data_IF_661543415041
#
_entry.id   IF_661543415041
#
_cell.length_a   1.000
_cell.length_b   1.000
_cell.length_c   1.000
_cell.angle_alpha   90.00
_cell.angle_beta   90.00
_cell.angle_gamma   90.00
#
_symmetry.space_group_name_H-M   'P 1'
#
loop_
_entity.id
_entity.type
_entity.pdbx_description
1 polymer ?
#
# COMPACT_ATOMS: atom_id res chain seq x y z
N UNK A 1 -11.58 9.13 3.62
CA UNK A 1 -11.44 8.51 3.07
C UNK A 1 -11.43 6.75 3.39
N UNK A 2 -11.63 5.62 3.47
CA UNK A 2 -11.98 4.34 3.93
C UNK A 2 -10.06 3.96 3.76
N UNK A 3 -9.53 4.11 2.86
CA UNK A 3 -8.02 3.74 2.63
C UNK A 3 -7.25 4.47 3.95
N UNK A 4 -7.61 5.22 5.05
CA UNK A 4 -7.12 6.03 5.75
C UNK A 4 -6.70 4.92 6.92
N UNK A 5 -8.24 4.41 7.35
CA UNK A 5 -8.63 3.36 8.24
C UNK A 5 -7.80 1.97 7.90
N UNK A 6 -7.94 1.79 6.43
CA UNK A 6 -7.46 0.57 6.12
C UNK A 6 -5.79 0.23 6.35
N UNK A 7 -4.98 1.17 5.75
CA UNK A 7 -3.77 1.87 5.87
C UNK A 7 -3.10 1.81 6.98
N UNK A 8 -4.13 2.42 8.18
CA UNK A 8 -3.43 2.37 9.39
C UNK A 8 -3.21 0.95 10.28
N UNK A 9 -4.21 -0.14 9.47
CA UNK A 9 -4.48 -1.33 10.35
C UNK A 9 -3.10 -2.34 9.31
N UNK A 10 -3.39 -1.95 8.39
CA UNK A 10 -1.79 -2.37 7.42
C UNK A 10 -1.16 -2.02 7.80
N UNK A 11 -0.24 -1.01 7.88
CA UNK A 11 0.96 -0.13 8.72
C UNK A 11 1.17 -0.27 9.95
N UNK A 12 0.17 -1.18 10.92
CA UNK A 12 0.51 -1.35 12.36
C UNK A 12 0.65 -2.96 12.31
N UNK A 13 0.10 -3.79 11.14
CA UNK A 13 0.76 -4.94 11.42
C UNK A 13 1.85 -5.44 10.39
N UNK A 14 2.50 -4.67 9.38
CA UNK A 14 3.73 -3.75 8.86
C UNK A 14 4.74 -3.83 9.47
N UNK A 15 4.64 -2.81 10.74
CA UNK A 15 5.18 -2.58 11.61
C UNK A 15 5.89 -3.55 12.45
N UNK A 16 4.75 -4.49 12.75
CA UNK A 16 4.86 -5.49 14.03
C UNK A 16 6.13 -6.68 13.23
N UNK A 17 5.86 -6.99 11.54
CA UNK A 17 6.71 -8.16 11.08
C UNK A 17 7.83 -7.35 10.72
N UNK A 18 7.82 -6.20 10.17
CA UNK A 18 8.81 -5.43 9.56
C UNK A 18 9.74 -5.29 10.67
N UNK A 19 9.73 -4.76 12.06
CA UNK A 19 10.29 -3.74 12.78
C UNK A 19 10.57 -2.56 12.37
N UNK A 20 10.24 -2.21 11.62
CA UNK A 20 10.25 -0.60 10.74
C UNK A 20 9.43 0.18 11.51
N UNK A 21 9.32 1.42 11.52
CA UNK A 21 8.44 2.56 11.76
C UNK A 21 7.97 3.14 10.51
N UNK A 22 6.33 2.67 10.62
CA UNK A 22 5.86 2.85 9.80
C UNK A 22 4.76 3.87 9.62
N UNK A 23 4.65 4.80 8.13
CA UNK A 23 3.86 6.06 8.73
C UNK A 23 3.65 6.30 7.24
N UNK A 24 2.10 7.16 7.19
CA UNK A 24 1.45 7.39 5.90
C UNK A 24 1.32 8.63 5.90
N UNK A 25 1.49 9.42 4.81
CA UNK A 25 1.31 10.48 4.37
C UNK A 25 0.12 11.12 3.89
N UNK A 26 -0.19 12.30 4.58
CA UNK A 26 -1.74 12.52 4.16
C UNK A 26 -2.19 14.24 3.99
N UNK A 27 -3.07 14.47 2.98
CA UNK A 27 -3.11 15.77 3.32
C UNK A 27 -4.27 16.22 3.74
N UNK A 28 -4.19 17.72 3.96
CA UNK A 28 -5.46 18.41 5.25
C UNK A 28 -6.79 18.22 4.55
N UNK A 29 -6.79 18.05 3.18
CA UNK A 29 -7.93 18.27 2.47
C UNK A 29 -8.63 16.80 2.94
N UNK A 30 -8.08 15.96 2.36
CA UNK A 30 -8.53 14.28 3.24
C UNK A 30 -8.55 13.81 4.75
N UNK A 31 -7.94 14.80 5.34
CA UNK A 31 -8.00 14.38 6.87
C UNK A 31 -9.30 15.31 7.15
N UNK A 32 -10.20 16.13 6.62
CA UNK A 32 -10.74 17.21 7.30
C UNK A 32 -11.96 16.63 6.26
N UNK A 33 -11.88 15.67 5.59
CA UNK A 33 -13.30 15.44 4.91
C UNK A 33 -14.00 14.20 5.81
N UNK A 34 -15.72 14.15 6.03
CA UNK A 34 -16.73 13.70 6.35
C UNK A 34 -16.84 12.55 5.52
N UNK A 35 -16.70 10.85 6.04
CA UNK A 35 -17.36 9.67 4.93
C UNK A 35 -18.06 8.72 6.53
N UNK A 36 -19.06 8.06 5.68
CA UNK A 36 -19.41 7.03 6.01
C UNK A 36 -18.31 6.01 6.15
N UNK A 37 -17.88 5.41 7.22
CA UNK A 37 -17.00 4.47 7.30
C UNK A 37 -17.44 3.06 7.55
N UNK A 38 -16.74 2.06 6.52
CA UNK A 38 -17.34 0.64 7.10
C UNK A 38 -16.35 0.23 8.31
N UNK A 39 -17.10 -1.08 8.94
CA UNK A 39 -16.24 -0.90 10.41
C UNK A 39 -16.38 -2.66 10.62
N UNK A 40 -16.63 -3.22 9.48
CA UNK A 40 -16.68 -4.87 9.55
C UNK A 40 -15.17 -5.36 9.80
N UNK A 41 -15.22 -6.09 10.99
CA UNK A 41 -13.61 -6.37 11.41
C UNK A 41 -13.11 -6.95 10.37
N UNK A 42 -14.33 -8.52 9.45
CA UNK A 42 -13.65 -9.53 8.27
C UNK A 42 -13.12 -8.66 7.08
N UNK A 43 -13.09 -7.42 6.97
CA UNK A 43 -13.25 -6.30 5.57
C UNK A 43 -11.20 -7.04 5.44
N UNK A 44 -10.64 -6.60 6.33
CA UNK A 44 -9.05 -7.14 5.94
C UNK A 44 -8.08 -8.05 6.82
N UNK A 45 -8.06 -9.34 5.86
CA UNK A 45 -7.60 -10.46 6.45
C UNK A 45 -5.89 -10.35 5.65
N UNK A 46 -5.39 -9.51 6.97
CA UNK A 46 -3.79 -9.35 6.93
C UNK A 46 -3.20 -10.66 6.99
N UNK A 47 -2.20 -11.04 6.01
CA UNK A 47 -1.29 -12.21 6.29
C UNK A 47 -0.01 -11.78 6.06
N UNK A 48 0.85 -12.53 7.23
CA UNK A 48 2.02 -12.72 7.13
C UNK A 48 2.85 -13.27 6.10
N UNK A 49 3.85 -12.94 5.31
CA UNK A 49 4.70 -13.78 4.26
C UNK A 49 4.93 -14.45 5.04
N UNK A 50 5.18 -15.73 4.03
CA UNK A 50 5.50 -17.37 4.45
C UNK A 50 6.79 -17.70 4.04
N UNK A 51 7.10 -16.67 3.14
CA UNK A 51 8.26 -17.29 2.06
C UNK A 51 9.79 -16.31 2.39
N UNK A 52 9.42 -15.53 3.46
CA UNK A 52 10.37 -14.63 3.61
C UNK A 52 11.28 -14.64 4.50
N UNK A 53 12.75 -14.97 4.76
CA UNK A 53 13.37 -15.22 5.45
C UNK A 53 13.63 -13.89 6.99
N UNK A 54 13.34 -14.37 7.70
CA UNK A 54 13.37 -13.37 9.12
C UNK A 54 14.79 -14.07 9.93
N UNK A 55 15.83 -12.91 10.02
CA UNK A 55 16.84 -13.26 11.14
C UNK A 55 16.55 -14.10 12.19
N UNK A 56 16.85 -15.02 13.40
CA UNK A 56 16.94 -15.29 13.97
C UNK A 56 17.25 -14.63 15.04
N UNK A 57 17.44 -13.56 15.26
CA UNK A 57 17.82 -12.58 16.07
C UNK A 57 16.78 -11.57 16.15
N UNK A 58 15.97 -11.62 15.22
CA UNK A 58 15.50 -10.71 15.58
C UNK A 58 15.06 -9.12 14.47
N UNK A 59 14.27 -8.63 14.08
CA UNK A 59 13.83 -7.16 13.01
C UNK A 59 13.82 -6.33 14.20
N UNK A 60 13.51 -6.10 15.63
CA UNK A 60 13.01 -5.05 16.60
C UNK A 60 14.46 -4.53 16.86
N UNK A 61 14.37 -3.47 17.00
CA UNK A 61 15.46 -2.23 17.69
C UNK A 61 15.56 -2.87 19.08
N UNK A 62 16.96 -3.33 19.48
CA UNK A 62 17.56 -3.83 20.69
C UNK A 62 18.94 -3.19 21.21
N UNK A 63 19.12 -2.43 22.48
CA UNK A 63 20.07 -2.49 23.37
C UNK A 63 21.10 -3.80 23.59
N UNK A 64 22.13 -3.83 23.59
CA UNK A 64 23.32 -2.69 22.94
C UNK A 64 23.67 -2.82 21.63
N UNK A 65 22.50 -2.60 20.37
CA UNK A 65 23.21 -2.84 19.22
C UNK A 65 23.75 -1.72 18.69
N UNK A 66 25.32 -2.23 18.06
CA UNK A 66 25.88 -0.93 17.07
C UNK A 66 25.17 -0.23 16.29
N UNK A 67 25.58 1.67 15.71
CA UNK A 67 24.99 2.06 14.82
C UNK A 67 24.76 1.29 13.36
N UNK A 68 26.48 1.08 13.33
CA UNK A 68 26.35 0.38 11.94
C UNK A 68 25.70 -1.01 11.33
N UNK A 69 25.48 -1.91 12.73
CA UNK A 69 24.57 -3.32 12.69
C UNK A 69 22.98 -2.85 12.52
N UNK A 70 22.67 -1.69 13.32
CA UNK A 70 21.22 -1.68 12.78
C UNK A 70 20.78 -0.88 11.69
N UNK A 71 21.31 -0.09 10.62
CA UNK A 71 21.37 0.31 9.77
C UNK A 71 21.51 -0.89 8.74
N UNK A 72 22.54 -1.63 8.87
CA UNK A 72 22.58 -2.89 7.94
C UNK A 72 21.22 -3.60 8.15
N UNK A 73 20.90 -3.62 9.20
CA UNK A 73 19.45 -4.55 9.64
C UNK A 73 18.21 -3.48 8.74
N UNK A 74 18.19 -2.68 8.86
CA UNK A 74 17.20 -1.68 8.45
C UNK A 74 17.47 -2.34 6.67
N UNK A 75 18.44 -1.82 5.83
CA UNK A 75 18.56 -1.53 4.66
C UNK A 75 18.63 -3.53 3.96
N UNK A 76 19.34 -4.18 4.63
CA UNK A 76 18.87 -5.93 4.13
C UNK A 76 18.35 -6.49 4.31
N UNK A 77 17.22 -6.34 5.80
CA UNK A 77 15.98 -7.14 6.54
C UNK A 77 14.89 -6.73 6.02
N UNK A 78 14.71 -5.50 6.89
CA UNK A 78 13.73 -4.45 7.26
C UNK A 78 12.37 -4.15 6.20
N UNK A 79 13.55 -3.38 4.94
CA UNK A 79 12.87 -2.83 4.43
C UNK A 79 11.96 -3.84 3.26
N UNK A 80 13.22 -4.96 3.12
CA UNK A 80 12.99 -6.04 2.07
C UNK A 80 11.50 -6.80 2.67
N UNK A 81 11.52 -6.99 4.26
CA UNK A 81 10.08 -7.24 4.86
C UNK A 81 9.02 -6.68 4.59
N UNK A 82 9.20 -5.33 4.82
CA UNK A 82 8.23 -4.56 4.37
C UNK A 82 7.61 -4.40 3.28
N UNK A 83 8.22 -4.84 2.19
CA UNK A 83 8.17 -4.95 0.59
C UNK A 83 6.87 -6.38 0.52
N UNK A 84 7.74 -7.36 1.15
CA UNK A 84 7.23 -9.43 1.39
C UNK A 84 6.01 -8.69 2.08
N UNK A 85 5.75 -7.97 3.35
CA UNK A 85 4.47 -7.63 3.45
C UNK A 85 3.68 -7.05 2.93
N UNK A 86 4.25 -6.38 1.97
CA UNK A 86 2.99 -5.10 0.94
C UNK A 86 2.51 -6.20 0.11
N UNK A 87 3.49 -7.17 -0.60
CA UNK A 87 3.02 -7.89 -1.92
C UNK A 87 1.83 -8.68 -0.89
N UNK A 88 2.08 -9.64 0.07
CA UNK A 88 1.56 -10.65 0.86
C UNK A 88 -0.25 -10.12 0.62
N UNK A 89 -0.40 -8.81 1.20
CA UNK A 89 -1.37 -8.11 1.31
C UNK A 89 -2.26 -7.11 0.59
N UNK A 90 -1.16 -7.60 -0.84
CA UNK A 90 -1.96 -6.59 -2.27
C UNK A 90 -2.01 -5.05 -2.17
N UNK A 91 -1.04 -4.24 -1.30
CA UNK A 91 -1.85 -3.20 -0.88
C UNK A 91 -1.63 -2.56 -1.88
N UNK A 92 -0.88 -2.29 -2.95
CA UNK A 92 -1.16 -1.82 -4.45
C UNK A 92 -1.95 -2.83 -5.56
N UNK A 93 -3.28 -1.95 -5.33
CA UNK A 93 -4.31 -2.16 -6.59
C UNK A 93 -4.39 -1.79 -7.85
N UNK A 94 -4.46 -2.96 -8.56
CA UNK A 94 -5.24 -2.35 -10.06
C UNK A 94 -6.82 -1.76 -9.65
N UNK A 95 -7.28 -0.41 -10.06
CA UNK A 95 -8.23 -0.18 -9.76
C UNK A 95 -9.49 -0.28 -10.90
N UNK A 96 -8.91 -0.09 -12.00
CA UNK A 96 -9.58 -0.05 -13.37
C UNK A 96 -8.60 -1.29 -14.23
N UNK A 97 -9.36 -2.57 -14.50
CA UNK A 97 -8.48 -3.22 -15.49
C UNK A 97 -8.80 -3.28 -16.82
N UNK A 98 -8.50 -4.13 -17.78
CA UNK A 98 -8.40 -4.57 -18.94
C UNK A 98 -7.95 -5.47 -19.54
N UNK A 99 -8.94 -6.78 -20.25
CA UNK A 99 -8.38 -8.25 -20.26
C UNK A 99 -7.27 -8.08 -21.54
N UNK A 100 -6.75 -6.52 -22.50
CA UNK A 100 -6.15 -6.52 -23.10
C UNK A 100 -5.50 -5.18 -22.82
N UNK A 101 -4.79 -4.95 -21.77
CA UNK A 101 -4.01 -3.61 -21.50
C UNK A 101 -2.74 -3.52 -22.54
N UNK A 102 -3.07 -2.27 -22.82
CA UNK A 102 -2.16 -1.01 -24.02
C UNK A 102 -1.77 -0.01 -23.40
N UNK A 103 -2.64 0.49 -22.43
CA UNK A 103 -2.41 1.95 -22.15
C UNK A 103 -2.55 2.16 -20.30
N UNK A 104 -1.20 2.19 -19.26
CA UNK A 104 -1.28 2.38 -18.12
C UNK A 104 -1.34 3.67 -17.00
N UNK A 105 -1.94 4.34 -16.42
CA UNK A 105 -2.23 5.28 -15.74
C UNK A 105 -1.59 4.16 -14.09
N UNK A 106 -0.39 5.27 -14.37
CA UNK A 106 -0.36 4.85 -12.55
C UNK A 106 -0.61 6.02 -11.22
N UNK A 107 -0.66 5.96 -10.28
CA UNK A 107 -1.28 7.19 -9.54
C UNK A 107 -1.22 6.71 -8.36
N UNK A 108 -1.01 7.97 -7.67
CA UNK A 108 -0.87 7.58 -5.95
C UNK A 108 -1.44 8.77 -4.88
N UNK A 109 -1.80 8.37 -3.91
CA UNK A 109 -3.04 9.40 -2.94
C UNK A 109 -4.20 9.76 -3.53
N UNK A 110 -3.63 11.06 -3.44
CA UNK A 110 -5.38 11.82 -4.27
C UNK A 110 -5.23 11.95 -5.64
N UNK A 111 -4.49 11.73 -5.94
CA UNK A 111 -4.47 12.27 -7.28
C UNK A 111 -4.98 10.78 -8.42
N UNK A 112 -5.04 9.44 -7.67
CA UNK A 112 -6.07 8.70 -7.96
C UNK A 112 -7.38 9.26 -8.38
N UNK A 113 -8.09 9.46 -7.20
CA UNK A 113 -9.58 10.17 -7.43
C UNK A 113 -9.80 11.74 -8.52
N UNK A 114 -8.76 12.09 -8.42
CA UNK A 114 -8.33 13.01 -9.67
C UNK A 114 -8.86 12.03 -11.29
N UNK A 115 -7.62 11.21 -11.24
CA UNK A 115 -7.98 10.63 -12.02
C UNK A 115 -9.00 10.14 -12.59
N UNK A 116 -9.71 8.90 -11.56
CA UNK A 116 -11.14 8.17 -11.83
C UNK A 116 -12.39 9.21 -11.89
N UNK A 117 -12.07 10.53 -11.43
CA UNK A 117 -13.24 11.32 -11.63
C UNK A 117 -13.04 11.88 -13.32
N UNK A 118 -11.80 12.13 -13.94
CA UNK A 118 -11.16 12.36 -15.50
C UNK A 118 -11.75 11.74 -16.02
N UNK A 119 -11.84 10.29 -16.01
CA UNK A 119 -11.86 9.24 -16.61
C UNK A 119 -13.90 9.18 -16.86
N UNK A 120 -14.31 8.94 -15.57
CA UNK A 120 -15.98 9.64 -15.53
C UNK A 120 -16.15 10.09 -16.05
N UNK A 121 -15.69 11.58 -16.18
CA UNK A 121 -16.18 13.02 -17.43
C UNK A 121 -15.86 12.56 -18.16
N UNK A 122 -15.22 11.68 -19.08
CA UNK A 122 -14.71 11.86 -20.31
C UNK A 122 -15.49 10.36 -20.66
N UNK A 123 -16.47 9.96 -19.57
CA UNK A 123 -17.25 8.51 -20.11
C UNK A 123 -16.72 7.42 -20.57
N UNK A 124 -15.38 7.07 -19.66
CA UNK A 124 -14.35 6.24 -19.43
C UNK A 124 -14.76 5.05 -18.34
N UNK A 125 -16.13 4.92 -18.61
CA UNK A 125 -16.11 3.26 -17.66
C UNK A 125 -15.56 1.92 -18.20
N UNK A 126 -15.68 0.51 -17.32
CA UNK A 126 -15.45 -0.24 -17.41
C UNK A 126 -14.97 -1.17 -19.03
N UNK A 127 -16.40 -0.93 -20.01
CA UNK A 127 -16.67 -1.36 -21.47
C UNK A 127 -15.77 -0.38 -22.30
N UNK A 128 -15.43 0.71 -22.09
CA UNK A 128 -14.57 2.04 -22.78
C UNK A 128 -13.07 1.07 -22.25
N UNK A 129 -12.50 1.35 -20.80
CA UNK A 129 -11.26 0.35 -20.60
C UNK A 129 -10.89 -0.62 -21.53
N UNK A 130 -11.71 -1.74 -21.23
CA UNK A 130 -11.64 -3.00 -22.03
C UNK A 130 -11.12 -2.38 -23.72
N UNK A 131 -12.11 -1.67 -24.60
CA UNK A 131 -12.39 -1.30 -25.84
C UNK A 131 -10.68 -0.91 -26.07
N UNK A 132 -10.17 0.08 -25.23
CA UNK A 132 -9.12 0.70 -25.49
C UNK A 132 -7.78 0.20 -25.02
N UNK A 133 -8.25 -0.59 -24.08
CA UNK A 133 -6.78 -1.42 -23.15
C UNK A 133 -6.19 -0.66 -22.02
N UNK A 134 -7.18 0.39 -21.50
CA UNK A 134 -6.78 1.03 -20.18
C UNK A 134 -6.83 0.31 -18.97
N UNK A 135 -5.78 0.51 -18.06
CA UNK A 135 -5.41 0.27 -17.13
C UNK A 135 -5.09 1.43 -15.82
N UNK A 136 -5.74 1.54 -14.96
CA UNK A 136 -4.95 1.98 -13.72
C UNK A 136 -4.54 1.51 -12.58
N UNK A 137 -3.64 1.51 -12.15
CA UNK A 137 -2.40 1.49 -11.20
C UNK A 137 -2.69 2.03 -10.31
N UNK A 138 -2.64 2.13 -8.92
CA UNK A 138 -2.72 2.74 -7.49
C UNK A 138 -1.92 2.24 -6.69
N UNK A 139 -0.47 2.99 -6.49
CA UNK A 139 0.48 2.95 -5.33
C UNK A 139 0.37 3.59 -4.29
N UNK A 140 -0.17 2.74 -3.65
CA UNK A 140 -0.56 2.88 -1.95
C UNK A 140 0.46 2.90 -1.04
N UNK A 141 1.58 2.04 -1.39
CA UNK A 141 3.16 2.00 -0.96
C UNK A 141 3.90 2.50 -1.87
N UNK A 142 4.78 3.87 -1.58
CA UNK A 142 5.54 4.65 -2.42
C UNK A 142 6.94 3.93 -1.91
N UNK A 143 6.93 3.95 -0.97
CA UNK A 143 8.02 3.79 -0.51
C UNK A 143 8.44 2.76 0.79
N UNK A 144 8.94 1.39 1.16
CA UNK A 144 10.39 1.70 0.52
C UNK A 144 10.41 0.62 -0.74
#
# INVERSE_FOLDING_TARGET
>A
MQDILDFGLIGWGMSRYSGCWVGMKTTPENMDAAISADLDPDRLSLSEPADFPLPEEGVHCRWPDAFLDQEKRLHEVKLKAAQAYARANGIDKTTLDSPRPRIGIVTTGKAWLEVMQALDDLGIGQDQADRIGLRVFKVAMTWP
#
